data_IF_824315719141
#
_entry.id   IF_824315719141
#
_cell.length_a   1.000
_cell.length_b   1.000
_cell.length_c   1.000
_cell.angle_alpha   90.00
_cell.angle_beta   90.00
_cell.angle_gamma   90.00
#
_symmetry.space_group_name_H-M   'P 1'
#
loop_
_entity.id
_entity.type
_entity.pdbx_description
1 polymer ?
#
# COMPACT_ATOMS: atom_id res chain seq x y z
N UNK A 1 13.56 32.44 -17.24
CA UNK A 1 12.31 31.33 -17.12
C UNK A 1 13.51 30.29 -16.92
N UNK A 2 13.71 29.59 -15.65
CA UNK A 2 14.32 28.53 -15.38
C UNK A 2 13.34 27.41 -15.08
N UNK A 3 13.66 26.55 -15.82
CA UNK A 3 12.62 24.97 -15.96
C UNK A 3 13.18 24.34 -14.93
N UNK A 4 12.49 24.26 -13.68
CA UNK A 4 11.66 23.20 -12.85
C UNK A 4 13.08 22.40 -12.81
N UNK A 5 14.04 22.02 -11.97
CA UNK A 5 14.74 21.55 -11.13
C UNK A 5 14.52 20.84 -9.58
N UNK A 6 13.14 21.03 -9.62
CA UNK A 6 12.75 21.16 -8.04
C UNK A 6 11.38 19.41 -8.28
N UNK A 7 12.04 18.83 -8.82
CA UNK A 7 11.12 17.34 -9.18
C UNK A 7 11.64 16.69 -8.30
N UNK A 8 12.47 17.23 -7.13
CA UNK A 8 12.92 16.53 -6.36
C UNK A 8 11.66 15.21 -5.57
N UNK A 9 12.10 13.77 -6.45
CA UNK A 9 11.73 12.64 -6.55
C UNK A 9 11.15 12.59 -5.14
N UNK A 10 9.64 13.20 -5.18
CA UNK A 10 8.83 13.08 -3.79
C UNK A 10 8.70 11.77 -3.66
N UNK A 11 8.85 10.81 -2.61
CA UNK A 11 8.60 9.96 -1.85
C UNK A 11 6.81 9.85 -2.00
N UNK A 12 6.42 8.68 -3.16
CA UNK A 12 5.14 9.00 -3.47
C UNK A 12 4.27 8.68 -1.93
N UNK A 13 3.19 9.23 -2.01
CA UNK A 13 2.93 9.19 -0.29
C UNK A 13 1.48 8.12 -0.31
N UNK A 14 0.90 7.78 0.44
CA UNK A 14 0.14 6.07 0.50
C UNK A 14 -1.06 7.15 -0.15
N UNK A 15 -1.43 8.11 -0.18
CA UNK A 15 -2.67 8.93 -1.34
C UNK A 15 -2.38 8.40 -3.10
N UNK A 16 -1.01 8.75 -3.61
CA UNK A 16 -0.48 8.73 -4.70
C UNK A 16 -0.14 7.30 -5.06
N UNK A 17 0.04 5.92 -4.00
CA UNK A 17 -0.21 4.56 -4.33
C UNK A 17 -2.16 4.86 -4.49
N UNK A 18 -2.64 4.44 -3.82
CA UNK A 18 -4.05 4.91 -3.87
C UNK A 18 -4.88 5.11 -5.46
N UNK A 19 -4.02 6.73 -5.22
CA UNK A 19 -4.65 7.12 -6.79
C UNK A 19 -4.34 6.13 -7.63
N UNK A 20 -3.03 5.64 -7.65
CA UNK A 20 -2.65 4.70 -8.91
C UNK A 20 -3.50 3.42 -8.72
N UNK A 21 -3.89 2.74 -7.74
CA UNK A 21 -4.51 1.64 -7.72
C UNK A 21 -5.97 1.73 -8.12
N UNK A 22 -6.63 2.98 -7.69
CA UNK A 22 -7.50 3.37 -8.58
C UNK A 22 -7.79 3.72 -9.99
N UNK A 23 -6.54 4.47 -10.16
CA UNK A 23 -6.61 4.68 -12.00
C UNK A 23 -6.84 3.33 -12.59
N UNK A 24 -5.74 2.23 -12.26
CA UNK A 24 -5.66 0.97 -12.81
C UNK A 24 -7.13 -0.15 -12.37
N UNK A 25 -7.86 0.87 -12.10
CA UNK A 25 -9.52 -0.03 -11.87
C UNK A 25 -9.39 -1.43 -10.58
N UNK A 26 -8.05 -1.27 -10.20
CA UNK A 26 -7.63 -2.30 -9.13
C UNK A 26 -8.54 -2.65 -7.59
N UNK A 27 -9.20 -1.08 -7.13
CA UNK A 27 -9.75 -0.70 -6.25
C UNK A 27 -11.52 -0.97 -6.83
N UNK A 28 -11.65 -0.85 -7.67
CA UNK A 28 -13.30 -0.80 -7.93
C UNK A 28 -13.47 -2.77 -8.01
N UNK A 29 -12.93 -3.73 -8.31
CA UNK A 29 -13.32 -5.03 -7.95
C UNK A 29 -12.78 -5.40 -6.38
N UNK A 30 -12.03 -4.42 -5.97
CA UNK A 30 -11.80 -4.46 -4.33
C UNK A 30 -12.98 -4.37 -3.59
N UNK A 31 -13.35 -3.07 -4.18
CA UNK A 31 -14.69 -2.03 -3.24
C UNK A 31 -16.00 -3.01 -3.36
N UNK A 32 -16.19 -3.27 -4.42
CA UNK A 32 -17.85 -4.18 -4.80
C UNK A 32 -17.51 -5.71 -3.94
N UNK A 33 -16.39 -6.18 -3.58
CA UNK A 33 -16.26 -7.40 -3.06
C UNK A 33 -16.79 -7.06 -1.76
N UNK A 34 -16.25 -5.60 -1.16
CA UNK A 34 -16.13 -5.49 0.12
C UNK A 34 -17.97 -5.20 0.38
N UNK A 35 -18.51 -4.35 -0.49
CA UNK A 35 -19.87 -4.01 -0.19
C UNK A 35 -20.97 -5.52 -0.70
N UNK A 36 -20.42 -6.51 -0.96
CA UNK A 36 -21.27 -7.64 -0.99
C UNK A 36 -21.04 -8.12 0.38
N UNK A 37 -20.03 -7.84 0.96
CA UNK A 37 -19.75 -8.23 2.33
C UNK A 37 -19.40 -9.75 2.16
N UNK A 38 -18.42 -9.81 1.03
CA UNK A 38 -17.08 -11.04 0.81
C UNK A 38 -15.93 -10.53 1.31
N UNK A 39 -15.52 -9.92 1.38
CA UNK A 39 -14.64 -9.16 2.30
C UNK A 39 -14.64 -7.98 3.05
N UNK A 40 -13.88 -8.57 4.39
CA UNK A 40 -14.69 -7.52 5.63
C UNK A 40 -13.25 -6.54 5.30
N UNK A 41 -13.74 -5.34 5.90
CA UNK A 41 -12.50 -4.51 5.79
C UNK A 41 -12.35 -4.88 7.58
N UNK A 42 -12.73 -4.62 8.54
CA UNK A 42 -12.04 -5.17 9.86
C UNK A 42 -12.20 -6.06 10.64
N UNK A 43 -12.14 -6.17 11.85
CA UNK A 43 -11.51 -7.67 12.20
C UNK A 43 -10.32 -8.06 11.98
N UNK A 44 -10.08 -9.08 12.69
CA UNK A 44 -8.93 -9.73 12.74
C UNK A 44 -8.66 -10.28 11.41
N UNK A 45 -9.00 -11.01 10.78
CA UNK A 45 -9.09 -11.23 9.46
C UNK A 45 -9.40 -9.97 8.27
N UNK A 46 -9.72 -9.32 8.63
CA UNK A 46 -10.16 -7.94 7.48
C UNK A 46 -9.17 -7.31 6.90
N UNK A 47 -9.58 -6.96 6.08
CA UNK A 47 -8.53 -6.25 4.66
C UNK A 47 -7.41 -5.54 5.43
N UNK A 48 -8.29 -4.42 6.49
CA UNK A 48 -6.84 -3.51 6.82
C UNK A 48 -5.65 -3.73 7.56
N UNK A 49 -5.83 -5.20 8.56
CA UNK A 49 -5.58 -5.67 9.62
C UNK A 49 -4.43 -6.35 8.51
N UNK A 50 -4.59 -7.02 7.82
CA UNK A 50 -4.02 -7.87 6.53
C UNK A 50 -2.99 -7.39 5.94
N UNK A 51 -3.39 -5.77 5.64
CA UNK A 51 -2.49 -4.99 4.97
C UNK A 51 -1.07 -4.52 5.47
N UNK A 52 -1.69 -3.77 6.81
CA UNK A 52 -1.00 -3.90 8.18
C UNK A 52 0.20 -4.91 8.06
N UNK A 53 -0.09 -6.08 8.60
CA UNK A 53 0.50 -6.91 8.98
C UNK A 53 1.46 -7.34 7.64
N UNK A 54 1.00 -7.77 6.50
CA UNK A 54 1.62 -7.68 5.07
C UNK A 54 2.88 -6.16 5.23
N UNK A 55 2.65 -5.33 5.04
CA UNK A 55 3.56 -4.71 5.33
C UNK A 55 4.69 -4.47 6.09
N UNK A 56 3.95 -4.62 7.79
CA UNK A 56 5.47 -4.92 8.85
C UNK A 56 5.79 -6.07 8.19
N UNK A 57 5.32 -7.65 7.74
CA UNK A 57 6.03 -8.61 7.52
C UNK A 57 7.24 -8.42 6.47
N UNK A 58 6.99 -7.15 5.30
CA UNK A 58 8.36 -7.10 4.14
C UNK A 58 9.01 -6.24 5.06
N UNK A 59 8.35 -5.20 5.91
CA UNK A 59 9.13 -4.11 6.21
C UNK A 59 10.71 -5.29 7.27
N UNK A 60 9.95 -6.09 8.21
CA UNK A 60 10.53 -7.30 8.60
C UNK A 60 11.68 -8.15 7.70
N UNK A 61 11.41 -8.01 6.45
CA UNK A 61 12.01 -9.14 5.82
C UNK A 61 13.25 -8.29 5.00
N UNK A 62 13.04 -7.06 4.77
CA UNK A 62 13.74 -6.28 4.29
C UNK A 62 14.80 -5.66 5.15
N UNK A 63 14.19 -5.42 5.97
CA UNK A 63 15.44 -5.40 7.35
C UNK A 63 16.36 -6.77 7.70
N UNK A 64 16.04 -7.46 7.89
CA UNK A 64 16.80 -9.04 8.25
C UNK A 64 17.45 -9.03 7.06
N UNK A 65 17.11 -8.89 5.31
CA UNK A 65 18.21 -9.03 4.23
C UNK A 65 19.17 -8.12 4.69
N UNK A 66 18.98 -6.94 5.14
CA UNK A 66 19.86 -5.72 5.41
C UNK A 66 21.27 -5.70 6.47
N UNK A 67 20.40 -6.54 7.37
CA UNK A 67 21.04 -7.06 8.77
C UNK A 67 21.38 -8.46 8.44
N UNK A 68 21.38 -9.26 7.94
CA UNK A 68 21.59 -10.90 8.19
C UNK A 68 22.68 -11.21 9.66
N UNK A 69 22.28 -11.83 10.84
CA UNK A 69 22.61 -11.75 12.15
C UNK A 69 23.49 -10.92 13.33
N UNK A 70 22.54 -9.97 13.23
CA UNK A 70 22.14 -9.53 14.98
C UNK A 70 21.89 -10.80 15.76
#
# INVERSE_FOLDING_TARGET
MTATDDDAQKVPTGHDAVDRLRSQGALDGLFEQIDVGQVKMTGADGLLPALVKEALERGLAAWLERAPGL
#
